data_IF_159758265560
#
_entry.id   IF_159758265560
#
_cell.length_a   1.000
_cell.length_b   1.000
_cell.length_c   1.000
_cell.angle_alpha   90.00
_cell.angle_beta   90.00
_cell.angle_gamma   90.00
#
_symmetry.space_group_name_H-M   'P 1'
#
loop_
_entity.id
_entity.type
_entity.pdbx_description
1 polymer ?
#
# COMPACT_ATOMS: atom_id res chain seq x y z
N UNK A 1 -26.99 0.41 17.15
CA UNK A 1 -26.20 -0.56 16.97
C UNK A 1 -25.48 -0.65 16.10
N UNK A 2 -23.66 -0.22 16.22
CA UNK A 2 -22.82 -0.16 16.00
C UNK A 2 -22.84 -1.30 15.24
N UNK A 3 -22.53 -1.24 13.71
CA UNK A 3 -21.72 -1.89 12.72
C UNK A 3 -20.57 -2.21 13.46
N UNK A 4 -20.17 -3.16 13.57
CA UNK A 4 -19.04 -3.85 13.91
C UNK A 4 -18.17 -4.24 13.00
N UNK A 5 -19.03 -4.99 11.83
CA UNK A 5 -17.59 -6.02 10.76
C UNK A 5 -18.25 -5.40 9.08
N UNK A 6 -17.50 -4.96 8.51
CA UNK A 6 -18.16 -4.60 7.14
C UNK A 6 -16.87 -5.76 6.46
N UNK A 7 -17.50 -6.41 5.38
CA UNK A 7 -17.19 -7.34 4.36
C UNK A 7 -17.27 -6.58 3.15
N UNK A 8 -15.98 -6.89 2.13
CA UNK A 8 -16.07 -6.22 0.71
C UNK A 8 -15.47 -7.46 -0.01
N UNK A 9 -16.70 -7.89 -0.25
CA UNK A 9 -15.99 -9.34 -1.60
C UNK A 9 -16.22 -9.28 -3.09
N UNK A 10 -15.40 -9.39 -4.00
CA UNK A 10 -15.50 -9.42 -5.35
C UNK A 10 -16.08 -8.43 -5.99
N UNK A 11 -15.13 -7.29 -5.27
CA UNK A 11 -15.73 -5.96 -5.69
C UNK A 11 -14.40 -4.82 -6.63
N UNK A 12 -14.73 -4.06 -7.30
CA UNK A 12 -13.82 -3.93 -8.25
C UNK A 12 -14.20 -2.05 -8.01
N UNK A 13 -12.65 -1.53 -7.53
CA UNK A 13 -12.29 0.03 -6.94
C UNK A 13 -11.23 0.37 -8.45
N UNK A 14 -12.00 1.46 -9.08
CA UNK A 14 -11.38 2.09 -9.78
C UNK A 14 -11.04 3.87 -9.52
N UNK A 15 -9.83 4.07 -9.76
CA UNK A 15 -10.10 5.28 -9.70
C UNK A 15 -9.92 6.37 -11.00
N UNK A 16 -11.15 6.91 -11.22
CA UNK A 16 -11.23 7.30 -12.22
C UNK A 16 -11.12 9.24 -11.91
N UNK A 17 -10.27 9.86 -13.12
CA UNK A 17 -9.62 11.15 -13.16
C UNK A 17 -10.69 11.61 -14.25
N UNK A 18 -11.60 12.97 -13.55
CA UNK A 18 -11.37 13.71 -15.23
C UNK A 18 -10.54 14.69 -15.20
N UNK A 19 -10.50 15.33 -16.58
CA UNK A 19 -9.71 16.75 -16.89
C UNK A 19 -10.05 17.70 -16.05
N UNK A 20 -11.24 17.73 -15.35
CA UNK A 20 -11.38 18.77 -14.50
C UNK A 20 -10.38 19.04 -13.45
N UNK A 21 -10.73 17.78 -12.24
CA UNK A 21 -9.89 17.17 -11.37
C UNK A 21 -8.35 17.32 -11.68
N UNK A 22 -7.64 17.26 -12.80
CA UNK A 22 -6.47 17.26 -13.22
C UNK A 22 -5.87 18.59 -13.25
N UNK A 23 -7.07 19.33 -13.95
CA UNK A 23 -6.84 20.74 -14.17
C UNK A 23 -6.67 21.71 -12.47
N UNK A 24 -7.08 21.10 -11.59
CA UNK A 24 -7.71 21.76 -10.38
C UNK A 24 -6.43 21.35 -9.47
N UNK A 25 -5.72 20.07 -10.37
CA UNK A 25 -3.89 19.92 -9.36
C UNK A 25 -4.90 19.15 -7.89
N UNK A 26 -5.85 18.71 -7.59
CA UNK A 26 -6.76 18.15 -6.54
C UNK A 26 -6.40 16.44 -6.60
N UNK A 27 -5.52 15.73 -5.58
CA UNK A 27 -5.34 14.33 -5.82
C UNK A 27 -6.04 13.92 -4.28
N UNK A 28 -6.53 12.75 -4.78
CA UNK A 28 -6.96 12.15 -2.93
C UNK A 28 -5.64 11.45 -2.84
N UNK A 29 -5.33 11.76 -1.48
CA UNK A 29 -4.70 11.18 -0.50
C UNK A 29 -4.84 9.89 -0.46
N UNK A 30 -5.27 9.77 0.01
CA UNK A 30 -5.95 8.07 0.25
C UNK A 30 -7.47 7.85 -1.07
N UNK A 31 -7.08 6.64 -1.56
CA UNK A 31 -8.62 6.09 -2.08
C UNK A 31 -9.26 5.15 -1.49
N UNK A 32 -8.89 4.19 -0.44
CA UNK A 32 -9.29 3.51 0.40
C UNK A 32 -9.17 3.72 1.83
N UNK A 33 -10.07 4.21 2.63
CA UNK A 33 -9.52 4.47 3.76
C UNK A 33 -10.54 2.95 4.59
N UNK A 34 -9.76 2.98 5.25
CA UNK A 34 -9.83 1.50 6.04
C UNK A 34 -10.14 1.79 7.98
N UNK A 35 -11.31 1.80 8.52
CA UNK A 35 -11.38 1.65 9.49
C UNK A 35 -12.10 3.18 10.00
N UNK A 36 -13.49 3.30 10.80
CA UNK A 36 -13.71 4.71 11.86
C UNK A 36 -14.23 4.33 12.98
N UNK A 37 -14.13 5.31 13.83
CA UNK A 37 -14.44 4.90 15.72
C UNK A 37 -16.12 4.11 15.45
N UNK A 38 -16.21 2.97 16.29
CA UNK A 38 -17.20 1.93 15.74
C UNK A 38 -16.86 1.09 15.12
N UNK A 39 -15.84 0.57 14.11
CA UNK A 39 -16.08 -0.19 12.72
C UNK A 39 -14.61 -1.22 13.54
N UNK A 40 -15.04 -2.32 13.85
CA UNK A 40 -13.72 -3.48 14.60
C UNK A 40 -12.74 -3.95 13.83
N UNK A 41 -13.76 -4.60 12.65
CA UNK A 41 -13.22 -5.44 11.74
C UNK A 41 -13.72 -4.90 10.20
N UNK A 42 -12.75 -5.24 9.18
CA UNK A 42 -12.79 -4.84 8.07
C UNK A 42 -12.23 -5.87 7.09
N UNK A 43 -12.86 -6.69 6.13
CA UNK A 43 -12.31 -7.67 5.30
C UNK A 43 -12.62 -7.32 3.98
N UNK A 44 -11.72 -7.04 2.81
CA UNK A 44 -11.53 -6.99 1.43
C UNK A 44 -11.12 -8.38 0.90
N UNK A 45 -11.76 -9.06 0.00
CA UNK A 45 -11.51 -10.33 -0.34
C UNK A 45 -11.84 -10.48 -1.68
N UNK A 46 -10.94 -10.93 -2.62
CA UNK A 46 -11.11 -11.29 -3.69
C UNK A 46 -11.82 -9.93 -4.91
N UNK A 47 -10.75 -9.03 -4.35
CA UNK A 47 -11.19 -7.48 -5.06
C UNK A 47 -10.69 -7.00 -6.02
N UNK A 48 -10.76 -6.28 -6.85
CA UNK A 48 -10.01 -5.65 -7.95
C UNK A 48 -9.61 -4.29 -7.29
N UNK A 49 -8.45 -3.85 -7.51
CA UNK A 49 -8.47 -2.22 -6.82
C UNK A 49 -7.16 -1.48 -8.15
N UNK A 50 -7.48 -0.67 -8.87
CA UNK A 50 -7.07 0.31 -10.10
C UNK A 50 -7.01 1.61 -10.03
N UNK A 51 -5.23 1.94 -9.06
CA UNK A 51 -5.42 3.94 -9.41
C UNK A 51 -3.84 3.85 -10.23
N UNK A 52 -3.99 5.16 -9.83
CA UNK A 52 -3.39 5.45 -11.19
C UNK A 52 -2.86 7.05 -10.53
N UNK A 53 -3.44 7.65 -9.57
CA UNK A 53 -3.12 9.22 -9.12
C UNK A 53 -3.24 8.91 -7.71
N UNK A 54 -3.78 8.27 -6.54
CA UNK A 54 -3.25 8.45 -5.46
C UNK A 54 -2.29 8.44 -4.44
N UNK A 55 -2.13 9.13 -3.47
CA UNK A 55 -0.54 8.79 -3.14
C UNK A 55 -0.69 7.52 -2.31
N UNK A 56 -1.25 6.96 -1.67
CA UNK A 56 -1.91 5.36 -1.12
C UNK A 56 -3.38 5.11 -1.52
N UNK A 57 -3.20 4.02 -1.49
CA UNK A 57 -4.52 3.27 -1.82
C UNK A 57 -4.91 2.64 -0.57
N UNK A 58 -4.73 2.41 0.54
CA UNK A 58 -4.90 2.20 2.10
C UNK A 58 -4.64 3.26 3.01
N UNK A 59 -5.63 3.58 3.43
CA UNK A 59 -5.32 4.33 5.06
C UNK A 59 -5.87 3.50 6.11
N UNK A 60 -5.20 3.25 7.07
CA UNK A 60 -6.10 2.57 8.17
C UNK A 60 -6.05 3.19 9.03
N UNK A 61 -7.49 3.93 10.01
CA UNK A 61 -7.70 5.61 10.70
C UNK A 61 -7.97 4.96 12.19
N UNK A 62 -8.53 3.54 12.48
CA UNK A 62 -9.18 3.22 13.38
C UNK A 62 -8.10 2.96 14.51
N UNK A 63 -8.14 3.16 15.76
CA UNK A 63 -7.16 2.63 16.84
C UNK A 63 -7.08 1.35 17.13
N UNK A 64 -8.76 1.17 17.36
CA UNK A 64 -9.03 -1.04 17.28
C UNK A 64 -9.62 -1.52 16.29
N UNK A 65 -8.98 -1.09 14.99
CA UNK A 65 -10.11 -1.52 14.00
C UNK A 65 -8.49 -2.88 13.54
N UNK A 66 -9.38 -4.07 13.30
CA UNK A 66 -8.83 -5.23 12.49
C UNK A 66 -9.14 -5.46 10.81
N UNK A 67 -8.03 -5.02 9.91
CA UNK A 67 -8.30 -5.22 9.06
C UNK A 67 -7.46 -5.59 7.83
N UNK A 68 -8.06 -6.63 7.47
CA UNK A 68 -7.46 -7.78 6.30
C UNK A 68 -7.86 -7.57 5.01
N UNK A 69 -6.79 -7.40 4.20
CA UNK A 69 -7.03 -7.62 2.54
C UNK A 69 -6.44 -9.03 1.98
N UNK A 70 -7.19 -9.60 1.51
CA UNK A 70 -6.72 -10.86 1.01
C UNK A 70 -7.28 -11.52 0.13
N UNK A 71 -6.48 -12.24 -1.12
CA UNK A 71 -6.75 -12.32 -2.27
C UNK A 71 -7.39 -11.52 -3.07
N UNK A 72 -6.69 -10.03 -3.56
CA UNK A 72 -6.93 -8.98 -4.38
C UNK A 72 -5.88 -8.41 -5.48
N UNK A 73 -6.22 -8.43 -6.45
CA UNK A 73 -5.36 -7.55 -7.25
C UNK A 73 -5.73 -6.47 -7.57
N UNK A 74 -4.40 -5.96 -6.88
CA UNK A 74 -4.31 -4.50 -6.50
C UNK A 74 -2.82 -3.83 -7.31
N UNK A 75 -3.64 -2.64 -8.31
CA UNK A 75 -2.58 -1.70 -8.74
C UNK A 75 -2.28 -0.34 -8.69
N UNK A 76 -1.49 0.07 -8.71
CA UNK A 76 -1.46 1.78 -8.12
C UNK A 76 -0.03 1.69 -9.22
N UNK A 77 -0.30 2.61 -10.11
CA UNK A 77 0.85 2.99 -11.08
C UNK A 77 1.06 4.96 -11.21
N UNK A 78 1.90 5.28 -10.65
CA UNK A 78 1.65 7.06 -10.24
C UNK A 78 2.73 6.98 -11.79
N UNK A 79 2.51 8.17 -12.55
CA UNK A 79 3.49 8.41 -13.40
C UNK A 79 3.94 9.55 -12.52
N UNK A 80 5.14 9.55 -13.72
CA UNK A 80 6.75 10.71 -13.14
C UNK A 80 6.42 12.33 -13.15
N UNK A 81 5.30 12.48 -14.32
CA UNK A 81 4.56 13.67 -14.76
C UNK A 81 3.47 14.64 -13.81
N UNK A 82 3.51 13.90 -12.19
CA UNK A 82 2.88 14.58 -11.60
C UNK A 82 3.24 16.01 -11.51
N UNK A 83 3.02 17.04 -12.10
CA UNK A 83 3.51 18.47 -11.63
C UNK A 83 2.78 18.64 -10.98
N UNK A 84 3.12 19.65 -9.39
CA UNK A 84 3.11 20.58 -8.60
C UNK A 84 2.92 19.95 -7.41
N UNK A 85 2.98 18.48 -6.69
CA UNK A 85 3.37 18.19 -5.29
C UNK A 85 5.09 17.52 -5.85
N UNK A 86 5.43 18.24 -4.60
CA UNK A 86 6.73 17.73 -4.65
C UNK A 86 6.80 16.45 -3.49
N UNK A 87 6.19 15.79 -4.27
CA UNK A 87 6.05 14.15 -3.33
C UNK A 87 7.72 13.14 -3.41
N UNK A 88 8.64 14.21 -4.22
CA UNK A 88 10.04 13.53 -3.91
C UNK A 88 10.37 13.27 -2.45
N UNK A 89 9.46 14.52 -1.71
CA UNK A 89 10.33 14.66 -0.40
C UNK A 89 10.13 13.41 0.80
N UNK A 90 8.48 12.83 0.53
CA UNK A 90 8.28 12.33 1.68
C UNK A 90 8.28 10.91 1.15
N UNK A 91 9.24 9.89 2.00
CA UNK A 91 9.28 8.10 1.79
C UNK A 91 7.55 7.99 1.98
N UNK A 92 6.70 8.24 1.33
CA UNK A 92 5.06 8.11 1.76
C UNK A 92 4.80 6.77 0.99
N UNK A 93 4.47 6.05 2.12
CA UNK A 93 4.28 4.14 1.42
C UNK A 93 2.92 4.59 0.19
N UNK A 94 2.82 4.39 -0.64
CA UNK A 94 1.72 3.96 -1.84
C UNK A 94 0.62 2.63 -1.57
N UNK A 95 1.47 1.38 -1.14
CA UNK A 95 0.43 -0.01 -0.76
C UNK A 95 -0.90 0.69 0.46
N UNK A 96 0.18 0.65 1.56
CA UNK A 96 -1.07 0.72 2.49
C UNK A 96 0.14 2.15 4.06
N UNK A 97 -0.50 2.43 4.56
CA UNK A 97 -0.31 3.27 5.93
C UNK A 97 -1.34 2.80 7.04
N UNK A 98 -0.66 1.81 7.51
CA UNK A 98 -0.70 1.70 9.35
C UNK A 98 -1.04 2.48 10.24
N UNK A 99 -1.97 2.88 11.07
CA UNK A 99 -1.75 3.57 12.21
C UNK A 99 -0.63 3.24 13.05
N UNK A 100 -0.31 2.52 13.04
CA UNK A 100 0.70 1.82 14.03
C UNK A 100 1.08 1.76 15.54
N UNK A 101 -0.62 1.54 16.13
CA UNK A 101 -1.08 1.52 17.44
C UNK A 101 -1.50 0.22 17.54
N UNK A 102 -1.21 -0.68 18.94
CA UNK A 102 -1.18 -1.54 19.85
C UNK A 102 -2.50 -2.80 19.25
N UNK A 103 -3.78 -1.88 19.63
CA UNK A 103 -5.20 -2.42 19.67
C UNK A 103 -5.62 -2.52 18.51
N UNK A 104 -5.27 -2.44 17.23
CA UNK A 104 -5.62 -2.39 15.85
C UNK A 104 -4.30 -3.30 15.32
N UNK A 105 -4.78 -4.28 13.96
CA UNK A 105 -4.15 -4.58 13.01
C UNK A 105 -4.38 -4.07 11.63
N UNK A 106 -3.33 -4.43 10.59
CA UNK A 106 -3.57 -4.79 9.27
C UNK A 106 -2.61 -5.58 8.71
N UNK A 107 -3.30 -6.08 8.14
CA UNK A 107 -2.65 -7.38 7.32
C UNK A 107 -3.23 -7.76 5.82
N UNK A 108 -2.28 -7.77 4.80
CA UNK A 108 -2.34 -7.81 3.65
C UNK A 108 -1.88 -9.15 3.16
N UNK A 109 -2.21 -9.90 2.52
CA UNK A 109 -2.06 -11.56 2.44
C UNK A 109 -2.84 -11.72 1.13
N UNK A 110 -2.10 -13.10 0.07
CA UNK A 110 -2.14 -13.82 -0.80
C UNK A 110 -2.77 -12.77 -2.04
N UNK A 111 -2.58 -11.52 -1.97
CA UNK A 111 -2.66 -10.56 -2.90
C UNK A 111 -1.51 -10.89 -4.03
N UNK A 112 -2.06 -10.14 -5.36
CA UNK A 112 -0.63 -9.61 -6.00
C UNK A 112 -0.98 -8.23 -5.89
N UNK A 113 0.08 -7.34 -6.44
CA UNK A 113 0.74 -6.07 -5.74
C UNK A 113 1.46 -5.81 -6.75
N UNK A 114 0.84 -4.52 -7.81
CA UNK A 114 1.77 -4.23 -9.16
C UNK A 114 1.71 -2.48 -8.23
N UNK A 115 3.11 -2.09 -8.29
CA UNK A 115 3.36 -0.83 -7.93
C UNK A 115 4.54 -0.14 -8.56
N UNK A 116 3.86 1.20 -8.90
CA UNK A 116 4.75 1.97 -9.58
C UNK A 116 4.99 3.48 -9.48
N UNK A 117 6.35 4.01 -9.03
CA UNK A 117 6.33 5.68 -8.41
C UNK A 117 7.84 5.68 -8.72
N UNK A 118 7.78 7.12 -7.99
CA UNK A 118 9.02 6.97 -8.16
C UNK A 118 9.93 6.91 -6.50
N UNK A 119 11.57 7.39 -6.75
CA UNK A 119 12.49 6.93 -6.13
C UNK A 119 12.48 7.51 -4.35
N UNK A 120 11.04 8.35 -4.31
CA UNK A 120 10.83 8.87 -3.01
C UNK A 120 9.59 7.80 -2.02
N UNK A 121 9.25 6.73 -2.94
CA UNK A 121 8.16 6.21 -2.31
C UNK A 121 8.39 5.17 -2.15
N UNK A 122 7.35 4.56 -0.79
CA UNK A 122 7.73 3.06 -0.68
C UNK A 122 6.91 1.95 -0.29
N UNK A 123 6.76 0.77 -0.52
CA UNK A 123 6.02 -0.05 -0.85
C UNK A 123 4.59 -0.22 0.51
N UNK A 124 5.27 0.14 1.45
CA UNK A 124 3.96 -0.06 2.86
C UNK A 124 5.22 0.41 4.08
N UNK A 125 3.94 1.03 5.13
CA UNK A 125 4.50 1.65 6.13
C UNK A 125 3.68 1.21 7.73
N UNK A 126 4.16 0.75 8.76
CA UNK A 126 3.48 0.36 9.90
C UNK A 126 2.68 -0.77 9.66
N UNK A 127 2.50 -1.72 8.99
CA UNK A 127 1.46 -2.97 8.77
C UNK A 127 1.79 -3.97 9.93
N UNK A 128 0.37 -4.42 10.66
CA UNK A 128 1.08 -5.78 11.30
C UNK A 128 1.79 -6.89 10.29
N UNK A 129 1.15 -7.05 9.59
CA UNK A 129 1.54 -8.25 8.55
C UNK A 129 1.24 -7.84 7.04
N UNK A 130 2.37 -8.33 5.95
CA UNK A 130 2.35 -8.44 5.02
C UNK A 130 2.99 -9.87 4.28
N UNK A 131 1.79 -10.80 3.57
CA UNK A 131 2.45 -12.49 3.64
C UNK A 131 1.90 -12.75 2.63
N UNK A 132 2.68 -13.87 2.04
CA UNK A 132 2.06 -14.80 0.71
C UNK A 132 1.66 -13.74 0.04
N UNK A 133 2.22 -12.96 -0.55
CA UNK A 133 2.46 -12.01 -1.81
C UNK A 133 2.91 -11.93 -2.46
N UNK A 134 2.71 -11.80 -3.62
CA UNK A 134 3.49 -11.35 -4.94
C UNK A 134 3.36 -10.01 -5.41
N UNK A 135 4.68 -9.82 -5.42
CA UNK A 135 4.69 -7.70 -5.54
C UNK A 135 5.96 -7.27 -6.76
N UNK A 136 5.15 -6.95 -7.91
CA UNK A 136 6.18 -6.45 -8.86
C UNK A 136 6.12 -4.74 -8.38
N UNK A 137 7.24 -4.34 -7.97
CA UNK A 137 7.46 -3.04 -7.53
C UNK A 137 8.40 -2.08 -8.60
N UNK A 138 8.72 -0.66 -8.71
CA UNK A 138 9.41 0.13 -9.07
C UNK A 138 9.43 0.99 -8.61
N UNK A 139 10.44 1.70 -7.56
CA UNK A 139 10.17 2.47 -6.22
C UNK A 139 11.42 2.70 -5.82
N UNK A 140 11.46 3.91 -4.58
CA UNK A 140 12.53 3.91 -4.52
C UNK A 140 13.11 3.04 -3.20
N UNK A 141 11.92 2.74 -2.38
CA UNK A 141 11.78 1.82 -0.55
C UNK A 141 11.11 0.83 -0.89
N UNK A 142 11.55 0.10 0.53
CA UNK A 142 10.33 -1.12 0.49
C UNK A 142 9.79 -1.00 1.59
N UNK A 143 9.52 -2.18 2.36
CA UNK A 143 8.83 -2.35 3.71
C UNK A 143 9.00 -1.81 4.32
N UNK A 144 8.53 -0.59 5.19
CA UNK A 144 9.04 -0.33 7.29
C UNK A 144 8.34 0.24 7.54
N UNK A 145 8.83 -0.25 8.71
CA UNK A 145 7.80 -0.68 10.38
C UNK A 145 6.87 -1.52 10.31
N UNK A 146 6.63 -2.65 9.71
CA UNK A 146 6.39 -3.83 9.67
C UNK A 146 6.38 -4.84 10.81
N UNK A 147 5.83 -5.37 11.80
CA UNK A 147 5.69 -6.18 12.27
C UNK A 147 6.07 -7.78 11.68
N UNK A 148 5.02 -8.19 10.97
CA UNK A 148 5.75 -9.55 9.77
C UNK A 148 5.51 -8.85 8.48
N UNK A 149 7.03 -9.77 7.88
CA UNK A 149 7.34 -9.66 6.54
C UNK A 149 7.22 -11.06 6.17
N UNK A 150 6.84 -12.21 5.60
CA UNK A 150 6.77 -13.67 5.41
C UNK A 150 6.37 -14.31 3.87
N UNK A 151 6.88 -15.50 3.52
CA UNK A 151 6.22 -15.52 1.83
C UNK A 151 6.04 -14.68 1.00
N UNK A 152 6.69 -13.39 0.82
CA UNK A 152 6.05 -12.82 -0.13
C UNK A 152 7.09 -13.20 -0.87
N UNK A 153 6.89 -13.08 -2.41
CA UNK A 153 7.60 -13.00 -3.80
C UNK A 153 7.96 -11.85 -4.20
N UNK A 154 8.73 -10.56 -4.14
CA UNK A 154 9.18 -9.49 -3.87
C UNK A 154 10.06 -9.39 -5.48
N UNK A 155 9.46 -8.90 -6.80
CA UNK A 155 10.14 -8.57 -8.04
C UNK A 155 10.42 -6.98 -8.48
N UNK A 156 11.11 -6.64 -9.25
CA UNK A 156 11.38 -5.54 -10.25
C UNK A 156 11.89 -4.63 -9.59
N UNK A 157 11.81 -3.49 -9.15
CA UNK A 157 13.14 -2.20 -8.74
C UNK A 157 12.99 -1.60 -7.21
N UNK A 158 14.06 -1.91 -6.58
CA UNK A 158 13.86 -0.81 -5.59
C UNK A 158 15.20 -0.23 -5.15
N UNK A 159 15.39 0.81 -5.07
CA UNK A 159 16.72 1.73 -4.79
C UNK A 159 17.44 1.97 -3.56
N UNK A 160 16.57 1.63 -3.02
CA UNK A 160 17.31 1.74 -1.26
C UNK A 160 17.56 0.58 -0.73
N UNK A 161 16.80 0.26 0.34
CA UNK A 161 16.50 -0.75 1.37
C UNK A 161 15.12 -1.13 1.48
N UNK A 162 15.40 -2.57 1.03
CA UNK A 162 13.72 -3.29 0.95
C UNK A 162 13.07 -3.84 2.13
N UNK A 163 13.36 -3.91 3.28
CA UNK A 163 13.40 -3.95 4.53
C UNK A 163 14.40 -3.17 5.40
N UNK A 164 13.07 -2.21 6.56
CA UNK A 164 13.66 -0.97 7.25
C UNK A 164 12.77 -1.15 8.95
N UNK A 165 13.66 -1.58 9.44
CA UNK A 165 12.73 -1.59 10.79
C UNK A 165 11.45 -2.83 11.17
N UNK A 166 11.45 -3.67 10.20
CA UNK A 166 10.64 -4.71 10.49
C UNK A 166 11.07 -5.40 11.40
N UNK A 167 10.24 -6.31 12.15
CA UNK A 167 10.76 -6.93 13.50
C UNK A 167 11.01 -8.86 13.21
N UNK A 168 9.72 -9.34 12.19
CA UNK A 168 9.94 -10.30 11.69
C UNK A 168 9.72 -10.34 10.19
N UNK A 169 10.89 -11.23 9.56
CA UNK A 169 11.48 -11.43 8.06
C UNK A 169 11.93 -11.86 8.09
N UNK A 170 11.25 -13.39 7.09
CA UNK A 170 11.21 -14.29 6.83
C UNK A 170 10.46 -15.10 6.19
N UNK A 171 11.25 -16.09 5.12
CA UNK A 171 10.87 -17.08 4.17
C UNK A 171 10.31 -15.93 2.60
N UNK A 172 10.98 -14.88 2.48
CA UNK A 172 10.59 -14.18 1.49
C UNK A 172 11.47 -14.36 0.53
N UNK A 173 10.97 -14.48 -1.51
CA UNK A 173 11.98 -14.45 -2.07
C UNK A 173 12.10 -13.03 -2.87
N UNK A 174 12.90 -12.37 -3.28
CA UNK A 174 13.06 -11.24 -3.31
C UNK A 174 14.13 -11.25 -4.73
N UNK A 175 13.93 -10.70 -5.56
CA UNK A 175 14.21 -11.00 -6.52
C UNK A 175 14.24 -9.06 -7.72
N UNK A 176 15.01 -8.15 -7.11
CA UNK A 176 15.03 -7.03 -7.04
C UNK A 176 16.56 -5.95 -7.77
N UNK A 177 16.62 -5.41 -8.58
CA UNK A 177 17.35 -4.72 -9.46
C UNK A 177 17.80 -3.49 -8.46
N UNK A 178 18.94 -2.99 -7.90
CA UNK A 178 19.17 -1.90 -7.68
C UNK A 178 19.86 -1.18 -8.36
N UNK A 179 19.35 0.42 -8.83
CA UNK A 179 19.88 1.30 -10.08
C UNK A 179 21.05 2.06 -9.11
N UNK A 180 22.17 1.86 -9.81
CA UNK A 180 23.70 2.91 -9.70
C UNK A 180 22.62 4.12 -10.59
N UNK A 181 23.04 4.94 -10.15
CA UNK A 181 22.86 6.29 -10.80
C UNK A 181 24.35 6.63 -11.38
N UNK A 182 24.63 7.04 -12.96
CA UNK A 182 25.75 7.12 -13.33
C UNK A 182 26.23 8.22 -12.76
N UNK A 183 27.48 7.95 -11.76
CA UNK A 183 28.62 8.69 -11.20
C UNK A 183 28.46 9.96 -12.18
#
# INVERSE_FOLDING_TARGET
SAVREVVLSGCSFYETETEESLAAGNRPVWFITLGQSGITDVRMEHCTIWADRCEVIFHMVGDKTHAVVDNCDITLNQPDDVAGHDIRKSANPMLAQGNGRADGSTVIQNSRIVLSGDDGRRISYRLSALKDNTLEVSLGHGIASTSEVSGNTIRGRIQHKIFEDCSNVWNNHVTVRRFSLPG
#
